data_IF_986847495989
#
_entry.id   IF_986847495989
#
_cell.length_a   1.000
_cell.length_b   1.000
_cell.length_c   1.000
_cell.angle_alpha   90.00
_cell.angle_beta   90.00
_cell.angle_gamma   90.00
#
_symmetry.space_group_name_H-M   'P 1'
#
loop_
_entity.id
_entity.type
_entity.pdbx_description
1 polymer ?
#
# COMPACT_ATOMS: atom_id res chain seq x y z
N UNK A 1 -16.14 24.82 18.75
CA UNK A 1 -14.79 24.75 18.57
C UNK A 1 -14.43 24.98 17.55
N UNK A 2 -13.02 25.55 17.08
CA UNK A 2 -12.28 26.06 15.75
C UNK A 2 -11.43 24.75 15.42
N UNK A 3 -11.97 24.06 13.97
CA UNK A 3 -11.53 23.14 13.59
C UNK A 3 -9.92 23.03 13.22
N UNK A 4 -9.32 24.52 12.95
CA UNK A 4 -8.38 24.56 12.40
C UNK A 4 -7.26 24.94 13.53
N UNK A 5 -7.65 24.75 15.08
CA UNK A 5 -6.89 24.67 16.16
C UNK A 5 -7.22 23.15 17.15
N UNK A 6 -7.52 22.11 16.33
CA UNK A 6 -7.48 21.15 16.92
C UNK A 6 -6.45 20.38 16.29
N UNK A 7 -6.10 19.22 17.46
CA UNK A 7 -5.31 17.60 17.00
C UNK A 7 -6.02 17.26 16.23
N UNK A 8 -7.20 16.67 15.75
CA UNK A 8 -7.86 16.40 14.79
C UNK A 8 -7.22 17.12 13.36
N UNK A 9 -7.15 18.46 13.03
CA UNK A 9 -6.87 19.12 12.52
C UNK A 9 -5.03 18.69 11.67
N UNK A 10 -4.51 18.82 12.48
CA UNK A 10 -3.20 18.77 11.98
C UNK A 10 -3.30 16.90 12.04
N UNK A 11 -3.74 15.70 12.51
CA UNK A 11 -3.36 14.75 12.06
C UNK A 11 -3.90 14.07 10.96
N UNK A 12 -5.09 14.92 10.03
CA UNK A 12 -5.24 14.70 9.10
C UNK A 12 -4.33 15.62 7.51
N UNK A 13 -3.76 16.50 8.21
CA UNK A 13 -2.55 16.85 7.18
C UNK A 13 -2.04 16.15 7.19
N UNK A 14 -0.84 15.65 8.63
CA UNK A 14 -0.38 14.91 8.39
C UNK A 14 -1.12 13.19 7.74
N UNK A 15 -1.66 12.78 8.19
CA UNK A 15 -2.21 11.48 7.14
C UNK A 15 -2.12 11.78 5.70
N UNK A 16 -3.07 12.84 5.30
CA UNK A 16 -2.77 13.35 4.00
C UNK A 16 -1.59 12.97 3.10
N UNK A 17 -0.31 14.11 3.98
CA UNK A 17 1.05 13.85 2.92
C UNK A 17 1.88 12.84 3.53
N UNK A 18 1.84 12.19 4.53
CA UNK A 18 1.63 10.88 4.35
C UNK A 18 1.74 9.63 3.05
N UNK A 19 0.19 9.69 3.12
CA UNK A 19 -0.13 8.80 1.83
C UNK A 19 -0.10 9.39 0.47
N UNK A 20 0.07 10.42 0.51
CA UNK A 20 0.74 11.17 -1.06
C UNK A 20 2.34 10.59 -1.20
N UNK A 21 3.22 10.50 -0.29
CA UNK A 21 4.38 10.08 0.29
C UNK A 21 5.07 8.52 0.29
N UNK A 22 3.37 7.85 0.61
CA UNK A 22 4.01 6.04 0.78
C UNK A 22 2.87 6.15 -0.60
N UNK A 23 2.48 6.49 -1.49
CA UNK A 23 2.12 6.01 -2.62
C UNK A 23 3.54 6.49 -3.88
N UNK A 24 3.98 7.65 -3.77
CA UNK A 24 5.18 8.04 -4.53
C UNK A 24 5.96 7.01 -4.06
N UNK A 25 6.42 6.51 -3.18
CA UNK A 25 7.36 5.49 -2.27
C UNK A 25 7.40 3.89 -3.16
N UNK A 26 5.93 3.46 -2.96
CA UNK A 26 5.75 2.16 -3.44
C UNK A 26 5.82 2.42 -5.08
N UNK A 27 5.40 3.40 -5.96
CA UNK A 27 5.89 3.36 -7.15
C UNK A 27 7.24 3.14 -7.28
N UNK A 28 8.36 3.88 -6.46
CA UNK A 28 9.55 3.75 -6.68
C UNK A 28 9.76 2.31 -5.66
N UNK A 29 9.51 1.20 -5.69
CA UNK A 29 9.46 0.12 -5.48
C UNK A 29 8.89 -1.04 -6.44
N UNK A 30 8.18 -0.63 -7.02
CA UNK A 30 7.70 -1.14 -8.13
C UNK A 30 8.40 -1.07 -9.29
N UNK A 31 8.69 0.01 -9.21
CA UNK A 31 9.92 0.51 -10.23
C UNK A 31 11.11 -0.89 -10.38
N UNK A 32 11.31 -0.21 -9.12
CA UNK A 32 12.66 -1.43 -8.78
C UNK A 32 12.46 -2.91 -8.85
N UNK A 33 11.14 -3.48 -9.04
CA UNK A 33 10.95 -4.30 -9.11
C UNK A 33 10.97 -4.81 -10.49
N UNK A 34 10.11 -4.47 -11.56
CA UNK A 34 9.80 -3.68 -12.80
C UNK A 34 11.35 -4.09 -13.36
N UNK A 35 12.22 -3.31 -12.74
CA UNK A 35 13.96 -3.39 -13.54
C UNK A 35 13.92 -5.02 -13.07
N UNK A 36 13.90 -5.52 -12.26
CA UNK A 36 14.47 -6.91 -11.79
C UNK A 36 13.65 -7.79 -12.80
N UNK A 37 12.51 -7.69 -13.57
CA UNK A 37 11.62 -8.37 -14.28
C UNK A 37 10.62 -9.33 -13.60
N UNK A 38 10.55 -8.71 -12.00
CA UNK A 38 9.41 -9.18 -10.88
C UNK A 38 8.14 -8.77 -11.33
N UNK A 39 7.29 -8.85 -12.36
CA UNK A 39 6.02 -8.08 -13.05
C UNK A 39 5.08 -8.63 -12.20
N UNK A 40 5.17 -9.44 -11.48
CA UNK A 40 4.24 -10.14 -11.05
C UNK A 40 3.67 -9.55 -9.75
N UNK A 41 5.29 -9.96 -8.98
CA UNK A 41 5.32 -8.71 -7.53
C UNK A 41 5.19 -6.86 -7.47
N UNK A 42 5.26 -6.69 -9.01
CA UNK A 42 5.52 -5.49 -8.80
C UNK A 42 4.09 -4.54 -9.36
N UNK A 43 2.85 -5.61 -9.62
CA UNK A 43 1.45 -5.20 -10.10
C UNK A 43 0.79 -5.69 -9.04
N UNK A 44 1.20 -6.18 -7.80
CA UNK A 44 0.75 -6.20 -6.48
C UNK A 44 0.81 -4.47 -5.80
N UNK A 45 2.41 -4.37 -5.78
CA UNK A 45 2.88 -2.73 -5.08
C UNK A 45 1.99 -1.89 -5.80
N UNK A 46 2.22 -2.17 -7.36
CA UNK A 46 1.33 -0.85 -7.95
C UNK A 46 -0.17 -0.90 -7.34
N UNK A 47 -0.85 -1.73 -6.87
CA UNK A 47 -2.50 -2.11 -6.66
C UNK A 47 -2.17 -0.87 -5.27
N UNK A 48 -1.30 -1.42 -4.41
CA UNK A 48 -1.33 -1.07 -3.28
C UNK A 48 -1.11 0.63 -3.62
N UNK A 49 -0.17 1.26 -3.70
CA UNK A 49 0.45 2.40 -4.53
C UNK A 49 -1.18 3.21 -5.07
N UNK A 50 -1.84 2.26 -5.60
CA UNK A 50 -3.11 2.94 -5.90
C UNK A 50 -4.02 3.31 -5.35
N UNK A 51 -4.19 2.42 -4.31
CA UNK A 51 -4.75 2.71 -2.59
C UNK A 51 -4.38 3.95 -1.78
N UNK A 52 -3.19 3.98 -1.94
CA UNK A 52 -2.71 4.84 -1.08
C UNK A 52 -3.33 6.49 -1.78
N UNK A 53 -3.30 6.34 -3.05
CA UNK A 53 -3.86 7.54 -3.69
C UNK A 53 -5.40 7.73 -3.13
N UNK A 54 -6.07 6.89 -3.17
CA UNK A 54 -7.50 6.53 -2.71
C UNK A 54 -7.37 6.99 -1.45
N UNK A 55 -7.06 6.69 -0.41
CA UNK A 55 -6.36 6.91 0.90
C UNK A 55 -6.28 8.90 1.19
N UNK A 56 -4.96 9.12 0.37
CA UNK A 56 -4.79 10.70 0.02
C UNK A 56 -6.49 11.59 -0.36
N UNK A 57 -6.97 10.75 -1.30
CA UNK A 57 -7.97 11.83 -1.95
C UNK A 57 -8.95 11.68 -0.71
N UNK A 58 -9.42 11.01 -0.02
CA UNK A 58 -10.60 10.85 0.58
C UNK A 58 -10.00 11.62 2.08
N UNK A 59 -8.84 11.50 2.57
CA UNK A 59 -8.67 12.53 3.42
C UNK A 59 -8.15 14.21 2.60
N UNK A 60 -7.86 14.46 1.66
CA UNK A 60 -8.45 15.61 1.09
C UNK A 60 -9.82 16.48 0.67
N UNK A 61 -10.31 14.98 0.44
CA UNK A 61 -12.10 15.61 0.69
C UNK A 61 -12.12 15.87 2.02
N UNK A 62 -12.06 15.19 2.57
CA UNK A 62 -12.64 15.68 4.78
C UNK A 62 -11.69 16.88 4.73
N UNK A 63 -10.83 17.23 4.19
CA UNK A 63 -9.96 18.39 5.00
C UNK A 63 -10.99 19.55 4.20
N UNK A 64 -11.00 19.59 3.04
CA UNK A 64 -11.89 20.48 2.59
C UNK A 64 -13.14 20.72 3.17
N UNK A 65 -13.72 19.51 3.22
CA UNK A 65 -15.48 19.54 4.20
C UNK A 65 -15.29 20.35 5.24
N UNK A 66 -14.19 20.18 5.97
CA UNK A 66 -14.08 21.16 7.22
C UNK A 66 -13.62 22.17 7.29
N UNK A 67 -13.09 22.61 6.51
CA UNK A 67 -12.71 24.04 6.25
C UNK A 67 -13.13 24.96 5.33
N UNK A 68 -14.81 24.44 5.01
CA UNK A 68 -15.34 25.08 3.63
C UNK A 68 -15.43 26.45 3.87
N UNK A 69 -15.85 27.00 4.81
CA UNK A 69 -15.74 28.07 5.52
C UNK A 69 -14.51 29.39 5.70
N UNK A 70 -13.95 28.63 5.66
CA UNK A 70 -12.38 29.36 5.56
C UNK A 70 -10.79 28.09 4.69
N UNK A 71 -11.29 28.26 3.39
CA UNK A 71 -10.71 27.43 2.56
C UNK A 71 -8.95 27.82 2.64
N UNK A 72 -8.39 26.83 2.33
CA UNK A 72 -6.69 26.49 2.55
C UNK A 72 -6.56 26.39 1.09
N UNK A 73 -5.65 27.55 0.84
CA UNK A 73 -4.69 27.23 -0.31
C UNK A 73 -3.53 26.35 -0.45
N UNK A 74 -2.82 25.88 0.79
CA UNK A 74 -1.97 25.17 1.19
C UNK A 74 -1.96 24.24 2.60
N UNK A 75 -1.41 23.26 2.52
CA UNK A 75 -0.93 22.59 3.34
C UNK A 75 0.65 22.36 3.93
N UNK A 76 0.63 22.93 5.11
CA UNK A 76 1.61 23.09 6.10
C UNK A 76 2.27 22.69 6.57
N UNK A 77 3.39 21.87 6.43
CA UNK A 77 3.38 20.34 7.97
C UNK A 77 5.10 20.18 7.60
N UNK A 78 5.52 19.84 8.98
CA UNK A 78 6.22 19.47 9.05
C UNK A 78 6.36 18.26 9.74
N UNK A 79 7.07 17.07 9.31
CA UNK A 79 7.35 15.63 9.82
C UNK A 79 8.71 14.96 8.61
N UNK A 80 8.77 13.48 9.25
CA UNK A 80 10.15 13.08 8.89
C UNK A 80 9.49 12.14 8.06
N UNK A 81 9.86 12.12 6.75
CA UNK A 81 9.91 10.87 5.55
C UNK A 81 10.79 9.47 5.48
N UNK A 82 10.28 8.45 5.72
CA UNK A 82 11.03 7.55 5.29
C UNK A 82 11.63 7.60 4.04
N UNK A 83 12.80 7.79 3.82
CA UNK A 83 14.01 7.16 2.81
C UNK A 83 14.28 5.95 2.32
N UNK A 84 14.92 5.12 1.69
CA UNK A 84 15.32 3.82 0.89
C UNK A 84 16.08 4.34 -0.15
N UNK A 85 17.47 4.21 -0.38
CA UNK A 85 18.30 4.39 -0.88
C UNK A 85 18.41 3.15 -2.18
N UNK A 86 18.28 1.89 -1.44
CA UNK A 86 18.26 1.00 -2.10
C UNK A 86 17.39 0.21 -2.81
N UNK A 87 17.64 -0.78 -3.61
CA UNK A 87 16.60 -1.02 -4.34
C UNK A 87 16.30 -2.76 -4.65
N UNK A 88 17.16 -3.16 -3.25
CA UNK A 88 16.85 -4.16 -2.54
C UNK A 88 15.52 -4.79 -2.71
N UNK A 89 14.96 -6.04 -3.19
CA UNK A 89 13.79 -6.01 -3.34
C UNK A 89 13.57 -6.51 -1.49
N UNK A 90 14.28 -7.62 -0.48
CA UNK A 90 13.86 -7.86 0.65
C UNK A 90 13.68 -6.91 1.46
N UNK A 91 14.90 -5.71 1.22
CA UNK A 91 15.09 -4.71 2.18
C UNK A 91 13.84 -3.97 2.11
N UNK A 92 13.25 -3.80 0.43
CA UNK A 92 12.06 -2.87 0.77
C UNK A 92 10.70 -3.22 0.82
N UNK A 93 10.67 -4.50 0.46
CA UNK A 93 9.36 -5.15 1.10
C UNK A 93 9.35 -5.70 2.81
N UNK A 94 10.56 -5.68 3.51
CA UNK A 94 10.25 -5.41 4.82
C UNK A 94 10.13 -4.53 5.60
N UNK A 95 10.71 -3.13 4.65
CA UNK A 95 10.39 -1.85 5.09
C UNK A 95 9.39 -1.51 5.01
N UNK A 96 8.69 -1.79 3.84
CA UNK A 96 6.92 -1.27 3.76
C UNK A 96 5.94 -1.78 4.45
N UNK A 97 6.46 -3.60 4.91
CA UNK A 97 5.55 -4.11 5.75
C UNK A 97 5.39 -2.77 7.58
N UNK A 98 6.99 -2.76 7.90
CA UNK A 98 7.13 -2.05 8.80
C UNK A 98 6.09 -0.36 9.12
N UNK A 99 6.99 0.14 7.70
CA UNK A 99 5.88 1.71 7.65
C UNK A 99 4.21 1.01 7.39
N UNK A 100 3.67 -0.01 7.17
CA UNK A 100 1.92 0.14 7.18
C UNK A 100 2.09 -0.26 8.66
N UNK A 101 2.93 -0.63 9.05
CA UNK A 101 2.47 -1.33 10.65
C UNK A 101 2.41 -0.16 11.60
N UNK A 102 3.68 0.96 11.51
CA UNK A 102 3.40 2.68 12.05
C UNK A 102 2.08 3.53 11.13
N UNK A 103 2.08 3.31 10.24
CA UNK A 103 0.79 3.80 9.76
C UNK A 103 -0.83 3.68 10.49
N UNK A 104 -0.83 2.36 10.52
CA UNK A 104 -1.33 1.51 11.55
C UNK A 104 -1.86 2.47 13.04
N UNK A 105 -0.48 2.28 13.35
CA UNK A 105 -0.85 2.98 14.78
C UNK A 105 -1.04 4.10 14.98
N UNK A 106 -0.65 4.96 14.07
CA UNK A 106 -0.68 6.29 13.41
C UNK A 106 -2.45 6.68 13.70
N UNK A 107 -2.81 5.75 12.45
CA UNK A 107 -4.20 6.01 12.36
C UNK A 107 -5.15 5.87 13.55
N UNK A 108 -4.86 4.57 14.17
CA UNK A 108 -5.05 4.30 15.81
C UNK A 108 -5.53 5.37 16.96
N UNK A 109 -4.41 5.74 16.78
CA UNK A 109 -3.82 7.06 17.93
C UNK A 109 -4.81 8.45 17.06
N UNK A 110 -4.86 8.95 16.02
CA UNK A 110 -5.52 9.66 15.02
C UNK A 110 -6.85 9.51 15.18
N UNK A 111 -7.81 8.82 14.99
CA UNK A 111 -9.05 8.00 15.54
C UNK A 111 -9.45 8.32 16.89
N UNK A 112 -8.57 8.11 18.02
CA UNK A 112 -9.50 8.43 19.24
C UNK A 112 -9.04 9.56 19.48
N UNK A 113 -8.45 10.62 19.22
CA UNK A 113 -8.25 11.87 19.12
C UNK A 113 -9.50 12.64 18.51
N UNK A 114 -9.93 12.10 17.23
CA UNK A 114 -10.81 12.36 16.49
C UNK A 114 -12.33 12.60 17.43
N UNK A 115 -12.31 11.27 17.69
CA UNK A 115 -13.61 10.85 18.67
C UNK A 115 -13.70 11.61 20.07
N UNK A 116 -12.23 12.28 20.14
CA UNK A 116 -12.82 12.86 21.80
C UNK A 116 -12.79 14.09 21.76
N UNK A 117 -12.06 14.80 20.56
CA UNK A 117 -12.32 16.48 20.24
C UNK A 117 -13.78 16.17 19.05
N UNK A 118 -14.59 15.21 19.20
CA UNK A 118 -15.84 15.50 18.92
C UNK A 118 -16.21 15.19 17.25
N UNK A 119 -14.95 14.68 16.64
CA UNK A 119 -15.35 14.76 15.22
C UNK A 119 -15.65 13.06 14.78
N UNK A 120 -16.51 12.81 15.13
CA UNK A 120 -16.35 11.32 14.67
C UNK A 120 -16.52 11.35 13.27
N UNK A 121 -16.88 11.41 12.55
CA UNK A 121 -17.03 11.21 10.73
C UNK A 121 -15.04 11.07 10.17
N UNK A 122 -14.43 11.78 10.73
CA UNK A 122 -13.06 12.06 10.90
C UNK A 122 -12.47 10.64 11.20
N UNK A 123 -12.73 10.31 12.82
CA UNK A 123 -12.70 8.77 13.59
C UNK A 123 -12.78 8.18 12.44
N UNK A 124 -14.33 8.12 12.10
CA UNK A 124 -14.41 6.73 11.21
C UNK A 124 -13.49 6.20 10.25
N UNK A 125 -13.09 7.87 9.56
CA UNK A 125 -12.60 7.35 8.30
C UNK A 125 -10.76 7.09 8.93
N UNK A 126 -10.07 7.52 9.74
CA UNK A 126 -9.32 7.24 10.18
C UNK A 126 -9.07 5.47 10.87
N UNK A 127 -10.01 5.18 11.27
CA UNK A 127 -10.34 3.52 11.41
C UNK A 127 -10.60 3.16 10.61
N UNK A 128 -11.34 3.38 9.11
CA UNK A 128 -11.21 2.47 7.81
C UNK A 128 -10.45 2.75 7.02
N UNK A 129 -9.44 3.51 7.01
CA UNK A 129 -8.18 3.72 6.34
C UNK A 129 -7.17 2.37 7.19
N UNK A 130 -6.94 3.00 8.66
CA UNK A 130 -5.81 1.68 9.24
C UNK A 130 -6.11 0.04 9.63
N UNK A 131 -7.63 -0.20 8.54
CA UNK A 131 -7.67 -1.73 8.51
C UNK A 131 -7.69 -2.30 7.56
N UNK A 132 -6.99 -1.17 6.38
CA UNK A 132 -6.59 -1.39 5.44
C UNK A 132 -4.93 -1.11 5.00
N UNK A 133 -4.43 -0.47 5.96
CA UNK A 133 -3.05 -0.55 6.38
C UNK A 133 -2.41 -1.74 7.01
N UNK A 134 -3.97 -2.42 7.90
CA UNK A 134 -3.33 -3.57 8.74
C UNK A 134 -3.06 -4.46 7.80
N UNK A 135 -3.91 -4.24 6.65
CA UNK A 135 -3.90 -5.81 5.49
C UNK A 135 -2.63 -5.74 4.35
N UNK A 136 -2.69 -3.84 3.90
CA UNK A 136 -1.17 -3.96 3.40
C UNK A 136 -0.13 -4.41 3.93
N UNK A 137 0.19 -4.25 5.16
CA UNK A 137 1.09 -4.48 6.17
C UNK A 137 1.30 -6.33 5.85
N UNK A 138 -0.20 -7.10 6.10
CA UNK A 138 -0.09 -8.53 5.77
C UNK A 138 0.51 -9.15 4.29
N UNK A 139 0.27 -8.21 3.52
CA UNK A 139 0.70 -8.59 2.20
C UNK A 139 1.78 -8.32 1.58
N UNK A 140 2.42 -7.71 2.43
CA UNK A 140 4.00 -6.83 1.99
C UNK A 140 4.52 -7.81 2.80
N UNK A 141 3.96 -8.74 4.19
CA UNK A 141 4.93 -9.94 5.09
C UNK A 141 4.72 -10.91 4.47
N UNK A 142 3.74 -11.38 3.27
CA UNK A 142 3.34 -12.52 2.69
C UNK A 142 4.74 -12.40 1.54
N UNK A 143 4.41 -11.57 0.66
CA UNK A 143 5.25 -11.19 -0.12
C UNK A 143 6.74 -11.19 0.08
N UNK A 144 7.37 -10.86 0.84
CA UNK A 144 8.51 -11.04 1.32
C UNK A 144 8.89 -12.18 1.91
N UNK A 145 8.17 -12.83 2.50
CA UNK A 145 8.31 -13.98 2.86
C UNK A 145 8.30 -15.17 1.69
N UNK A 146 7.39 -15.11 0.99
CA UNK A 146 7.34 -16.14 -0.03
C UNK A 146 8.43 -15.67 -1.14
N UNK A 147 9.21 -13.95 -1.37
CA UNK A 147 10.49 -14.19 -1.96
C UNK A 147 11.45 -14.58 -1.33
N UNK A 148 11.84 -14.53 -0.20
CA UNK A 148 12.91 -14.67 1.03
C UNK A 148 13.33 -16.46 0.74
N UNK A 149 12.07 -17.29 0.67
CA UNK A 149 11.92 -18.92 0.93
C UNK A 149 11.55 -19.30 -0.61
N UNK A 150 11.39 -18.38 -1.77
CA UNK A 150 11.59 -19.01 -2.99
C UNK A 150 10.20 -19.88 -3.15
N UNK A 151 9.02 -19.66 -2.55
CA UNK A 151 8.14 -20.38 -2.41
C UNK A 151 6.53 -18.89 -2.91
N UNK A 152 7.31 -18.10 -3.19
CA UNK A 152 6.16 -16.74 -4.18
C UNK A 152 5.52 -17.29 -4.53
N UNK A 153 5.78 -17.77 -5.98
CA UNK A 153 4.72 -18.57 -7.21
C UNK A 153 4.05 -19.90 -7.12
N UNK A 154 4.60 -20.26 -5.94
CA UNK A 154 4.12 -21.78 -5.40
C UNK A 154 2.99 -22.08 -4.33
N UNK A 155 2.17 -23.13 -4.77
CA UNK A 155 0.63 -23.19 -4.41
C UNK A 155 0.35 -24.81 -3.66
N UNK A 156 -0.37 -25.43 -2.94
CA UNK A 156 -0.41 -26.75 -2.33
C UNK A 156 -1.16 -27.12 -2.93
N UNK A 157 -1.75 -26.89 -4.01
CA UNK A 157 -3.21 -26.96 -5.11
C UNK A 157 -3.08 -26.19 -6.58
N UNK A 158 -3.54 -27.19 -7.44
CA UNK A 158 -3.26 -26.29 -8.73
C UNK A 158 -3.98 -25.48 -8.57
N UNK A 159 -3.30 -24.30 -9.30
CA UNK A 159 -4.13 -22.76 -9.44
C UNK A 159 -4.35 -22.22 -10.98
N UNK A 160 -4.48 -21.56 -11.45
CA UNK A 160 -4.70 -20.88 -13.03
C UNK A 160 -3.61 -19.41 -12.49
N UNK A 161 -2.38 -19.64 -13.21
CA UNK A 161 -1.61 -18.66 -13.39
C UNK A 161 -1.58 -17.99 -14.56
N UNK A 162 -1.07 -16.26 -15.08
CA UNK A 162 -1.34 -15.37 -16.07
C UNK A 162 -0.18 -15.27 -16.08
N UNK A 163 0.52 -15.15 -17.80
CA UNK A 163 1.33 -14.20 -17.74
C UNK A 163 0.77 -12.90 -18.37
N UNK A 164 1.11 -11.49 -17.71
CA UNK A 164 0.52 -10.67 -18.01
C UNK A 164 1.39 -9.86 -19.18
N UNK A 165 2.58 -10.75 -19.72
CA UNK A 165 2.63 -9.74 -21.27
C UNK A 165 2.34 -10.10 -22.19
N UNK A 166 1.43 -11.38 -21.97
CA UNK A 166 1.49 -12.10 -23.67
C UNK A 166 -0.58 -12.82 -23.13
N UNK A 167 -1.34 -12.64 -22.07
CA UNK A 167 -1.98 -13.21 -21.72
C UNK A 167 -2.37 -14.94 -21.55
N UNK A 168 -0.89 -15.93 -22.01
CA UNK A 168 -0.99 -16.80 -21.57
C UNK A 168 -1.34 -17.30 -20.10
N UNK A 169 -2.31 -18.63 -20.29
CA UNK A 169 -2.72 -19.10 -18.78
C UNK A 169 -3.05 -20.61 -18.96
N UNK A 170 -2.10 -21.28 -17.02
CA UNK A 170 -1.58 -22.24 -17.30
C UNK A 170 -2.52 -22.42 -15.99
N UNK A 171 -2.95 -23.79 -15.47
CA UNK A 171 -3.09 -24.41 -14.25
C UNK A 171 -1.88 -25.25 -13.53
N UNK A 172 -1.04 -25.17 -12.58
CA UNK A 172 -0.58 -25.97 -11.75
C UNK A 172 -0.88 -25.44 -10.36
N UNK A 173 0.59 -26.18 -9.84
CA UNK A 173 0.93 -25.54 -8.18
C UNK A 173 1.82 -24.77 -8.35
N UNK A 174 3.11 -24.45 -9.77
CA UNK A 174 3.56 -23.84 -10.19
C UNK A 174 3.68 -23.02 -10.81
N UNK A 175 3.93 -21.24 -11.68
CA UNK A 175 4.01 -21.36 -13.07
C UNK A 175 5.36 -22.43 -14.00
N UNK A 176 5.65 -22.54 -14.99
CA UNK A 176 6.71 -22.80 -15.93
C UNK A 176 8.03 -21.58 -15.75
N UNK A 177 8.98 -22.54 -15.83
CA UNK A 177 9.95 -21.70 -15.70
C UNK A 177 10.30 -20.08 -16.53
N UNK A 178 9.66 -20.96 -17.82
CA UNK A 178 9.82 -19.45 -19.15
C UNK A 178 7.96 -20.07 -19.38
N UNK A 179 7.49 -19.12 -20.06
CA UNK A 179 6.16 -19.05 -20.72
C UNK A 179 6.49 -19.32 -22.28
N UNK A 180 5.50 -20.62 -22.57
CA UNK A 180 5.41 -21.31 -23.34
C UNK A 180 5.44 -20.01 -24.48
N UNK A 181 4.80 -19.44 -24.84
CA UNK A 181 4.50 -18.40 -25.51
C UNK A 181 4.97 -17.30 -25.77
N UNK A 182 5.66 -16.31 -24.88
CA UNK A 182 6.22 -15.15 -25.57
C UNK A 182 7.49 -15.27 -24.18
N UNK A 183 8.19 -16.28 -23.89
CA UNK A 183 9.41 -16.65 -23.33
C UNK A 183 9.77 -16.00 -22.03
N UNK A 184 8.82 -15.32 -21.35
CA UNK A 184 9.21 -14.30 -20.20
C UNK A 184 9.44 -15.13 -19.40
N UNK A 185 9.98 -15.39 -18.14
CA UNK A 185 10.46 -15.91 -16.97
C UNK A 185 9.54 -16.22 -16.00
N UNK A 186 9.33 -17.46 -15.29
CA UNK A 186 8.44 -17.51 -14.51
C UNK A 186 8.09 -16.05 -12.89
N UNK A 187 8.99 -15.43 -13.16
CA UNK A 187 8.98 -13.94 -11.95
C UNK A 187 7.45 -12.99 -12.63
N UNK A 188 7.62 -13.59 -14.32
CA UNK A 188 6.82 -12.45 -14.81
C UNK A 188 5.25 -12.60 -14.45
N UNK A 189 4.91 -13.90 -14.29
CA UNK A 189 3.39 -14.67 -14.12
C UNK A 189 2.97 -14.00 -12.98
N UNK A 190 1.85 -13.73 -12.44
CA UNK A 190 0.88 -13.65 -11.40
C UNK A 190 1.14 -14.44 -9.97
N UNK A 191 1.89 -13.19 -9.17
CA UNK A 191 1.53 -13.58 -7.71
C UNK A 191 0.15 -14.01 -7.39
N UNK A 192 0.19 -15.12 -6.77
CA UNK A 192 -1.23 -15.45 -5.88
C UNK A 192 -1.04 -15.25 -4.57
N UNK A 193 -2.07 -13.93 -4.05
CA UNK A 193 -2.10 -13.54 -2.82
C UNK A 193 -2.84 -15.00 -2.32
N UNK A 194 -3.31 -14.73 -0.92
CA UNK A 194 -4.37 -16.04 0.09
C UNK A 194 -5.61 -15.41 0.12
N UNK A 195 -6.96 -16.18 0.05
CA UNK A 195 -8.20 -15.36 -0.65
C UNK A 195 -8.49 -14.26 0.28
N UNK A 196 -7.33 -14.04 2.26
CA UNK A 196 -7.88 -13.20 3.18
C UNK A 196 -7.42 -12.41 2.55
N UNK A 197 -6.08 -12.09 2.02
CA UNK A 197 -5.18 -10.87 1.28
C UNK A 197 -5.61 -10.83 -0.04
N UNK A 198 -6.18 -11.28 -0.97
CA UNK A 198 -7.06 -10.41 -2.07
C UNK A 198 -7.75 -9.46 -2.23
N UNK A 199 -7.27 -8.65 -3.42
CA UNK A 199 -7.69 -7.48 -3.83
C UNK A 199 -10.02 -6.76 -3.87
#
# INVERSE_FOLDING_TARGET
MNFLKTKTYENLKKAFVSECSARTRYEFVEYGQRMQGLEGLATITDKIAYQEFNHARMLYTMLCQKVKDNPMNNVDICFDIPFRQRWDILDNLQFTAKDEEEEAKFYQNASKVALEEGFKDVSELFENIRQVEIKHKKIFEFLYNGYKNGTLYKSDTKKSYVCPSCGYEMVGTEPEKVCPLCQAKMETFTVLLPKNLAF
#
